data_IF_958710367693
#
_entry.id   IF_958710367693
#
_cell.length_a   1.000
_cell.length_b   1.000
_cell.length_c   1.000
_cell.angle_alpha   90.00
_cell.angle_beta   90.00
_cell.angle_gamma   90.00
#
_symmetry.space_group_name_H-M   'P 1'
#
loop_
_entity.id
_entity.type
_entity.pdbx_description
1 polymer ?
#
# COMPACT_ATOMS: atom_id res chain seq x y z
N UNK A 1 1.83 -7.16 -11.82
CA UNK A 1 0.96 -6.53 -11.63
C UNK A 1 1.88 -5.23 -11.70
N UNK A 2 3.25 -5.14 -11.64
CA UNK A 2 3.52 -3.56 -12.15
C UNK A 2 3.48 -3.29 -13.33
N UNK A 3 4.35 -4.20 -13.95
CA UNK A 3 4.31 -3.70 -15.29
C UNK A 3 2.51 -3.36 -16.23
N UNK A 4 1.78 -4.13 -15.79
CA UNK A 4 0.12 -3.63 -16.25
C UNK A 4 0.01 -2.28 -15.81
N UNK A 5 -0.19 -1.41 -14.94
CA UNK A 5 0.41 -0.30 -14.08
C UNK A 5 1.13 0.80 -15.43
N UNK A 6 3.05 0.12 -15.12
CA UNK A 6 3.27 0.55 -16.09
C UNK A 6 3.12 1.23 -17.53
N UNK A 7 2.29 0.06 -17.87
CA UNK A 7 2.00 0.38 -19.09
C UNK A 7 0.52 1.00 -19.19
N UNK A 8 0.00 1.54 -18.46
CA UNK A 8 -0.87 2.53 -18.25
C UNK A 8 -0.74 3.94 -18.08
N UNK A 9 1.12 3.99 -17.88
CA UNK A 9 1.88 5.48 -17.66
C UNK A 9 1.59 5.58 -15.91
N UNK A 10 1.85 4.93 -15.52
CA UNK A 10 2.05 5.32 -14.28
C UNK A 10 3.69 5.00 -13.88
N UNK A 11 4.37 5.81 -13.12
CA UNK A 11 5.44 5.45 -12.66
C UNK A 11 6.18 4.49 -12.08
N UNK A 12 6.99 3.66 -12.55
CA UNK A 12 7.30 2.43 -11.55
C UNK A 12 7.57 2.64 -10.07
N UNK A 13 7.68 3.75 -9.17
CA UNK A 13 7.77 4.23 -7.93
C UNK A 13 6.49 3.86 -7.55
N UNK A 14 5.46 4.66 -8.13
CA UNK A 14 3.85 5.02 -7.87
C UNK A 14 3.23 3.49 -8.18
N UNK A 15 3.99 3.00 -8.66
CA UNK A 15 3.48 1.75 -8.98
C UNK A 15 3.46 0.74 -8.02
N UNK A 16 4.73 0.86 -7.50
CA UNK A 16 5.43 -0.12 -6.52
C UNK A 16 4.42 0.40 -5.64
N UNK A 17 4.11 1.38 -5.03
CA UNK A 17 4.13 2.26 -3.39
C UNK A 17 2.43 1.38 -4.02
N UNK A 18 1.74 1.79 -5.03
CA UNK A 18 0.18 1.38 -5.28
C UNK A 18 0.22 -0.57 -4.78
N UNK A 19 0.98 -1.10 -5.02
CA UNK A 19 1.21 -2.48 -5.29
C UNK A 19 1.20 -3.22 -3.96
N UNK A 20 2.29 -2.04 -2.82
CA UNK A 20 2.49 -2.32 -1.46
C UNK A 20 1.03 -2.12 -0.51
N UNK A 21 0.78 -1.25 -1.11
CA UNK A 21 -0.49 -0.35 -0.34
C UNK A 21 -1.44 -1.43 -0.41
N UNK A 22 -1.68 -1.83 -1.56
CA UNK A 22 -2.96 -2.92 -2.00
C UNK A 22 -2.87 -4.60 -1.10
N UNK A 23 -1.86 -4.51 -1.12
CA UNK A 23 -1.60 -5.67 -0.61
C UNK A 23 -1.54 -5.98 1.29
N UNK A 24 -1.07 -4.61 1.52
CA UNK A 24 -0.72 -4.51 3.34
C UNK A 24 -2.00 -3.92 3.57
N UNK A 25 -2.97 -3.24 3.15
CA UNK A 25 -4.50 -3.07 3.36
C UNK A 25 -5.63 -4.24 3.58
N UNK A 26 -5.38 -5.31 2.59
CA UNK A 26 -5.81 -6.99 2.42
C UNK A 26 -5.63 -7.78 3.93
N UNK A 27 -4.13 -7.27 4.28
CA UNK A 27 -3.97 -8.38 5.64
C UNK A 27 -4.23 -7.28 6.66
N UNK A 28 -4.13 -6.16 6.58
CA UNK A 28 -4.82 -5.35 8.11
C UNK A 28 -6.25 -5.32 7.96
N UNK A 29 -7.37 -5.58 6.73
CA UNK A 29 -8.91 -6.13 7.32
C UNK A 29 -8.94 -7.39 7.53
N UNK A 30 -7.96 -8.57 7.46
CA UNK A 30 -8.11 -9.89 7.79
C UNK A 30 -7.99 -9.45 9.53
N UNK A 31 -7.61 -8.72 10.29
CA UNK A 31 -7.48 -8.43 11.52
C UNK A 31 -8.99 -8.28 12.45
N UNK A 32 -9.97 -7.68 11.66
CA UNK A 32 -11.43 -7.23 12.04
C UNK A 32 -11.89 -6.79 13.46
N UNK A 33 -10.90 -6.11 13.72
CA UNK A 33 -10.82 -5.13 14.77
C UNK A 33 -10.41 -3.74 14.53
N UNK A 34 -11.28 -2.90 14.43
CA UNK A 34 -11.68 -1.41 13.68
C UNK A 34 -10.67 -0.49 14.07
N UNK A 35 -10.40 -0.18 15.22
CA UNK A 35 -9.25 0.51 16.00
C UNK A 35 -8.03 -0.20 15.95
N UNK A 36 -7.80 -0.95 15.74
CA UNK A 36 -6.64 -1.86 15.36
C UNK A 36 -6.28 -1.89 13.72
N UNK A 37 -7.00 -1.90 13.02
CA UNK A 37 -6.69 -1.51 11.57
C UNK A 37 -6.42 0.19 11.14
N UNK A 38 -7.62 0.56 11.83
CA UNK A 38 -7.16 2.44 12.19
C UNK A 38 -5.94 2.67 12.38
N UNK A 39 -5.43 2.17 13.13
CA UNK A 39 -4.07 2.58 13.84
C UNK A 39 -3.02 2.37 12.84
N UNK A 40 -2.84 0.26 12.46
CA UNK A 40 -1.58 0.18 11.26
C UNK A 40 -2.10 0.69 9.82
N UNK A 41 -3.65 0.83 9.87
CA UNK A 41 -3.45 1.81 8.47
C UNK A 41 -3.01 3.09 8.14
N UNK A 42 -2.70 4.21 8.95
CA UNK A 42 -2.04 4.87 9.96
C UNK A 42 -0.41 4.79 9.72
N UNK A 43 0.01 3.92 10.45
CA UNK A 43 1.19 3.24 10.83
C UNK A 43 2.01 2.86 8.99
N UNK A 44 1.78 2.20 8.14
CA UNK A 44 1.25 1.92 6.98
C UNK A 44 1.53 3.13 5.80
N UNK A 45 0.46 4.45 6.52
CA UNK A 45 0.89 5.26 5.08
C UNK A 45 1.85 6.29 5.80
N UNK A 46 2.47 6.05 6.78
CA UNK A 46 3.31 6.54 7.12
C UNK A 46 4.94 6.33 6.90
N UNK A 47 4.69 4.52 6.59
CA UNK A 47 6.01 3.78 6.72
C UNK A 47 5.97 4.15 5.04
N UNK A 48 4.91 4.03 4.08
CA UNK A 48 5.25 4.33 2.58
C UNK A 48 5.47 5.70 1.96
N UNK A 49 5.34 6.64 3.04
CA UNK A 49 6.00 8.05 2.29
C UNK A 49 7.50 7.82 2.55
N UNK A 50 8.38 7.20 3.65
CA UNK A 50 9.36 7.01 4.08
C UNK A 50 9.96 6.33 2.97
N UNK A 51 9.37 5.27 3.01
CA UNK A 51 9.77 3.93 1.84
C UNK A 51 10.62 4.53 0.38
N UNK A 52 11.69 4.73 -0.08
CA UNK A 52 12.77 4.79 -1.49
C UNK A 52 12.28 3.78 -2.23
N UNK A 53 10.55 3.64 -2.56
CA UNK A 53 10.11 2.26 -3.40
C UNK A 53 9.79 3.18 -4.93
#
# INVERSE_FOLDING_TARGET
QLFYLMARGIPETEARRLIVRGFLNEIIQKIGVGDVEDELTAVMEDELRIAQL
#
